data_IF_515711705434
#
_entry.id   IF_515711705434
#
_cell.length_a   1.000
_cell.length_b   1.000
_cell.length_c   1.000
_cell.angle_alpha   90.00
_cell.angle_beta   90.00
_cell.angle_gamma   90.00
#
_symmetry.space_group_name_H-M   'P 1'
#
loop_
_entity.id
_entity.type
_entity.pdbx_description
1 polymer ?
#
# COMPACT_ATOMS: atom_id res chain seq x y z
N UNK A 1 -10.70 52.72 -50.95
CA UNK A 1 -12.13 51.88 -51.75
C UNK A 1 -11.56 50.61 -51.71
N UNK A 2 -12.44 49.52 -51.57
CA UNK A 2 -12.77 47.98 -51.33
C UNK A 2 -12.97 48.29 -49.51
N UNK A 3 -14.04 47.89 -49.21
CA UNK A 3 -15.11 46.85 -48.95
C UNK A 3 -15.20 46.06 -48.01
N UNK A 4 -15.13 46.15 -46.51
CA UNK A 4 -16.29 45.79 -46.17
C UNK A 4 -16.55 44.73 -45.73
N UNK A 5 -15.58 43.69 -44.98
CA UNK A 5 -16.56 42.75 -43.97
C UNK A 5 -16.71 43.29 -42.61
N UNK A 6 -17.58 43.41 -42.51
CA UNK A 6 -18.47 43.46 -41.17
C UNK A 6 -18.71 41.73 -40.60
N UNK A 7 -17.79 41.25 -39.42
CA UNK A 7 -18.48 40.40 -38.30
C UNK A 7 -18.85 40.87 -37.37
N UNK A 8 -20.14 41.04 -36.96
CA UNK A 8 -20.50 41.45 -35.67
C UNK A 8 -20.41 40.09 -34.53
N UNK A 9 -19.81 40.45 -33.36
CA UNK A 9 -20.41 39.79 -31.87
C UNK A 9 -20.45 38.55 -31.82
N UNK A 10 -20.27 37.67 -30.78
CA UNK A 10 -21.10 37.23 -30.13
C UNK A 10 -19.82 36.74 -28.86
N UNK A 11 -20.33 37.48 -27.39
CA UNK A 11 -20.19 36.87 -25.87
C UNK A 11 -20.61 35.50 -26.09
N UNK A 12 -19.95 34.70 -26.13
CA UNK A 12 -20.52 33.38 -25.42
C UNK A 12 -20.04 33.37 -24.24
N UNK A 13 -20.12 33.94 -23.13
CA UNK A 13 -20.68 33.22 -21.79
C UNK A 13 -20.87 31.96 -21.31
N UNK A 14 -20.11 30.98 -21.63
CA UNK A 14 -20.56 29.12 -21.33
C UNK A 14 -20.59 29.51 -19.81
N UNK A 15 -21.51 29.94 -19.42
CA UNK A 15 -21.95 28.99 -17.98
C UNK A 15 -22.31 27.49 -18.16
N UNK A 16 -21.38 26.98 -17.73
CA UNK A 16 -21.11 25.95 -17.36
C UNK A 16 -22.15 25.50 -16.63
N UNK A 17 -23.16 25.52 -16.63
CA UNK A 17 -24.87 25.22 -15.29
C UNK A 17 -23.74 23.36 -15.36
N UNK A 18 -23.66 23.17 -14.30
CA UNK A 18 -23.25 22.42 -13.70
C UNK A 18 -24.96 21.51 -13.16
N UNK A 19 -24.78 20.53 -14.00
CA UNK A 19 -26.60 19.94 -13.93
C UNK A 19 -26.56 19.48 -12.13
N UNK A 20 -27.10 20.30 -11.34
CA UNK A 20 -27.15 19.72 -10.05
C UNK A 20 -27.87 18.27 -10.25
N UNK A 21 -27.58 17.41 -9.79
CA UNK A 21 -27.61 15.99 -10.17
C UNK A 21 -28.53 15.61 -9.40
N UNK A 22 -30.04 15.51 -8.82
CA UNK A 22 -30.42 14.74 -8.19
C UNK A 22 -29.93 13.83 -7.42
N UNK A 23 -30.10 13.77 -6.19
CA UNK A 23 -30.08 12.37 -5.25
C UNK A 23 -30.94 11.38 -5.70
N UNK A 24 -29.97 10.59 -6.83
CA UNK A 24 -30.34 9.07 -6.77
C UNK A 24 -29.29 8.30 -7.26
N UNK A 25 -28.22 7.33 -6.69
CA UNK A 25 -29.30 6.57 -6.06
C UNK A 25 -28.21 6.43 -4.92
N UNK A 26 -29.09 5.85 -4.06
CA UNK A 26 -28.26 4.78 -2.99
C UNK A 26 -28.09 3.60 -3.32
N UNK A 27 -26.77 4.08 -3.77
CA UNK A 27 -25.75 2.46 -4.36
C UNK A 27 -25.80 2.18 -2.60
N UNK A 28 -26.43 0.55 -3.11
CA UNK A 28 -26.50 -0.17 -1.80
C UNK A 28 -24.82 -0.39 -0.97
N UNK A 29 -24.99 0.26 0.28
CA UNK A 29 -23.66 0.22 0.68
C UNK A 29 -23.93 -0.96 1.42
N UNK A 30 -22.57 -2.03 1.01
CA UNK A 30 -22.19 -2.94 1.79
C UNK A 30 -21.56 -2.42 2.82
N UNK A 31 -22.29 -2.46 3.84
CA UNK A 31 -21.45 -1.24 4.78
C UNK A 31 -20.24 -2.20 5.96
N UNK A 32 -20.85 -3.57 5.48
CA UNK A 32 -19.84 -4.67 6.32
C UNK A 32 -19.09 -5.41 5.50
N UNK A 33 -17.91 -5.19 6.03
CA UNK A 33 -16.98 -6.06 5.49
C UNK A 33 -17.62 -7.86 5.40
N UNK A 34 -17.24 -8.67 4.62
CA UNK A 34 -17.47 -10.14 4.15
C UNK A 34 -17.50 -11.10 5.80
N UNK A 35 -18.84 -11.13 6.98
CA UNK A 35 -19.27 -11.53 8.09
C UNK A 35 -18.32 -12.67 8.14
N UNK A 36 -18.28 -13.52 7.53
CA UNK A 36 -17.86 -14.57 7.24
C UNK A 36 -16.06 -15.13 7.13
N UNK A 37 -15.90 -14.10 6.33
CA UNK A 37 -14.26 -13.63 6.14
C UNK A 37 -13.41 -13.85 6.79
N UNK A 38 -12.95 -15.83 6.52
CA UNK A 38 -11.58 -16.29 7.89
C UNK A 38 -10.19 -16.10 6.91
N UNK A 39 -9.91 -16.40 5.82
CA UNK A 39 -8.55 -16.13 5.16
C UNK A 39 -8.59 -15.64 3.79
N UNK A 40 -7.60 -15.40 2.77
CA UNK A 40 -7.25 -15.23 1.62
C UNK A 40 -6.35 -14.71 1.01
N UNK A 41 -6.10 -14.32 -0.30
CA UNK A 41 -5.12 -13.42 -0.76
C UNK A 41 -5.31 -12.67 -1.14
N UNK A 42 -4.91 -11.13 -1.23
CA UNK A 42 -5.20 -10.28 -1.68
C UNK A 42 -3.30 -9.92 -2.82
N UNK A 43 -3.85 -9.80 -3.62
CA UNK A 43 -3.04 -9.57 -4.55
C UNK A 43 -2.39 -8.24 -5.62
N UNK A 44 -1.76 -7.29 -5.53
CA UNK A 44 -1.91 -6.06 -6.27
C UNK A 44 -1.52 -6.36 -7.85
N UNK A 45 -0.94 -7.20 -8.52
CA UNK A 45 -0.84 -7.13 -10.34
C UNK A 45 0.29 -6.48 -10.26
N UNK A 46 0.92 -6.42 -9.49
CA UNK A 46 2.76 -5.61 -9.61
C UNK A 46 3.48 -6.51 -8.78
N UNK A 47 4.78 -6.80 -9.61
CA UNK A 47 5.65 -7.65 -8.78
C UNK A 47 5.29 -8.79 -7.90
N UNK A 48 4.51 -9.72 -7.46
CA UNK A 48 4.04 -10.39 -7.06
C UNK A 48 3.93 -10.03 -5.39
N UNK A 49 3.81 -8.93 -5.66
CA UNK A 49 3.12 -8.17 -4.24
C UNK A 49 1.88 -8.66 -3.47
N UNK A 50 2.06 -8.63 -2.21
CA UNK A 50 0.26 -9.81 -2.05
C UNK A 50 0.45 -9.83 -0.26
N UNK A 51 -1.03 -9.19 0.06
CA UNK A 51 -0.95 -9.85 1.41
C UNK A 51 -2.03 -11.55 1.55
N UNK A 52 -1.10 -12.20 2.02
CA UNK A 52 -2.14 -13.18 2.65
C UNK A 52 -2.16 -13.20 4.27
N UNK A 53 -3.89 -13.31 4.12
CA UNK A 53 -4.58 -13.24 5.83
C UNK A 53 -5.17 -15.08 6.18
N UNK A 54 -3.99 -15.33 7.26
CA UNK A 54 -4.26 -16.76 7.90
C UNK A 54 -5.76 -16.98 8.99
N UNK A 55 -6.13 -18.19 8.54
CA UNK A 55 -7.04 -18.35 9.89
C UNK A 55 -7.06 -18.15 11.61
N UNK A 56 -5.56 -17.90 11.31
CA UNK A 56 -5.41 -17.49 13.14
C UNK A 56 -5.07 -16.20 13.56
N UNK A 57 -5.81 -15.48 12.82
CA UNK A 57 -5.40 -13.73 13.09
C UNK A 57 -4.22 -13.69 12.31
N UNK A 58 -3.48 -14.05 11.59
CA UNK A 58 -1.92 -13.57 11.14
C UNK A 58 -1.81 -13.37 9.81
N UNK A 59 -1.49 -12.46 9.00
CA UNK A 59 -0.98 -11.83 7.84
C UNK A 59 0.28 -11.86 7.56
N UNK A 60 0.77 -12.04 6.24
CA UNK A 60 1.88 -11.65 5.60
C UNK A 60 1.63 -10.92 4.40
N UNK A 61 2.50 -10.25 4.62
CA UNK A 61 2.77 -9.18 3.61
C UNK A 61 3.98 -9.47 2.76
N UNK A 62 4.19 -9.70 1.22
CA UNK A 62 5.23 -9.26 0.23
C UNK A 62 5.23 -8.48 -0.05
N UNK A 63 5.63 -7.66 0.13
CA UNK A 63 6.17 -6.51 -0.67
C UNK A 63 7.47 -5.57 -1.06
N UNK A 64 8.16 -6.55 -1.45
CA UNK A 64 9.67 -6.68 -2.42
C UNK A 64 9.75 -7.67 -2.91
N UNK A 65 10.44 -7.94 -3.99
CA UNK A 65 11.27 -9.05 -4.62
C UNK A 65 10.36 -9.95 -5.36
N UNK A 66 11.11 -10.72 -6.66
CA UNK A 66 10.11 -11.72 -7.78
C UNK A 66 9.52 -12.23 -7.48
N UNK A 67 8.54 -12.81 -8.40
CA UNK A 67 7.97 -13.90 -8.12
C UNK A 67 8.18 -15.32 -7.86
N UNK A 68 9.57 -15.75 -7.65
CA UNK A 68 10.09 -17.03 -7.16
C UNK A 68 10.70 -16.97 -5.82
N UNK A 69 10.23 -15.60 -4.91
CA UNK A 69 10.34 -15.65 -3.51
C UNK A 69 11.22 -15.14 -3.01
N UNK A 70 12.01 -14.33 -3.77
CA UNK A 70 13.10 -13.51 -3.25
C UNK A 70 12.26 -12.18 -2.93
N UNK A 71 12.52 -11.50 -1.76
CA UNK A 71 11.62 -10.74 -1.05
C UNK A 71 11.59 -10.67 0.26
N UNK A 72 11.41 -9.22 0.93
CA UNK A 72 10.85 -8.86 2.12
C UNK A 72 9.82 -9.36 2.73
N UNK A 73 9.15 -9.53 3.38
CA UNK A 73 7.96 -10.42 4.11
C UNK A 73 7.91 -9.55 5.92
N UNK A 74 6.63 -9.26 5.78
CA UNK A 74 6.20 -8.85 7.11
C UNK A 74 5.36 -9.88 7.41
N UNK A 75 5.97 -10.14 8.31
CA UNK A 75 4.35 -11.10 9.57
C UNK A 75 3.90 -9.97 10.52
N UNK A 76 2.77 -9.90 10.27
CA UNK A 76 1.42 -9.44 11.69
C UNK A 76 0.77 -10.27 11.91
N UNK A 77 -0.42 -9.21 12.76
CA UNK A 77 -1.79 -9.83 12.99
C UNK A 77 -3.15 -9.12 12.26
N UNK A 78 -4.01 -9.37 12.02
CA UNK A 78 -5.43 -8.82 11.67
C UNK A 78 -6.05 -9.30 12.43
N UNK A 79 -7.64 -8.07 12.77
CA UNK A 79 -8.69 -8.04 13.16
C UNK A 79 -9.61 -7.38 12.86
N UNK A 80 -10.83 -8.52 12.59
CA UNK A 80 -11.53 -8.00 11.80
C UNK A 80 -12.71 -7.12 12.61
N UNK A 81 -13.21 -6.34 11.90
CA UNK A 81 -14.17 -5.22 12.44
C UNK A 81 -15.50 -5.14 11.46
N UNK A 82 -16.28 -4.45 11.91
CA UNK A 82 -17.69 -4.58 10.81
C UNK A 82 -17.42 -4.17 10.08
N UNK A 83 -16.75 -3.00 9.70
CA UNK A 83 -16.78 -2.66 8.03
C UNK A 83 -15.13 -2.77 7.61
N UNK A 84 -14.29 -3.52 8.23
CA UNK A 84 -12.66 -3.43 7.62
C UNK A 84 -12.04 -4.49 8.39
N UNK A 85 -10.90 -5.14 7.78
CA UNK A 85 -10.01 -5.69 8.91
C UNK A 85 -8.88 -4.97 9.29
N UNK A 86 -8.54 -4.92 10.44
CA UNK A 86 -7.15 -3.89 11.06
C UNK A 86 -6.35 -5.06 11.35
N UNK A 87 -4.85 -4.09 10.26
CA UNK A 87 -3.52 -4.99 10.17
C UNK A 87 -2.68 -4.39 11.54
N UNK A 88 -2.12 -4.95 12.46
CA UNK A 88 -1.09 -4.91 13.33
C UNK A 88 0.51 -5.52 13.11
N UNK A 89 1.50 -4.89 12.74
CA UNK A 89 3.06 -5.55 12.43
C UNK A 89 3.98 -4.94 13.57
N UNK A 90 5.34 -5.10 13.25
CA UNK A 90 6.19 -4.86 14.10
C UNK A 90 7.16 -5.27 12.79
N UNK A 91 7.72 -4.11 11.95
CA UNK A 91 8.83 -4.20 11.41
C UNK A 91 10.22 -4.11 11.39
N UNK A 92 11.21 -4.49 11.53
CA UNK A 92 12.41 -4.61 11.82
C UNK A 92 12.98 -4.14 10.20
N UNK A 93 14.59 -2.92 10.37
CA UNK A 93 15.32 -2.83 9.81
C UNK A 93 16.61 -2.62 10.41
N UNK A 94 17.04 -4.40 10.21
CA UNK A 94 17.82 -5.03 10.91
C UNK A 94 18.93 -5.20 9.65
N UNK A 95 19.93 -5.97 10.44
CA UNK A 95 21.37 -6.85 9.55
C UNK A 95 20.76 -7.59 9.14
N UNK A 96 19.54 -8.41 9.31
CA UNK A 96 18.68 -9.91 8.85
C UNK A 96 17.93 -9.12 7.61
N UNK A 97 17.48 -8.19 7.70
CA UNK A 97 16.58 -7.64 6.86
C UNK A 97 17.53 -6.75 5.74
N UNK A 98 18.74 -6.35 6.09
CA UNK A 98 19.65 -6.02 4.89
C UNK A 98 20.24 -7.16 4.15
N UNK A 99 20.43 -8.57 5.12
CA UNK A 99 20.82 -9.75 4.18
C UNK A 99 19.94 -10.01 3.13
N UNK A 100 18.54 -10.08 3.48
CA UNK A 100 17.61 -10.42 2.91
C UNK A 100 17.29 -9.80 1.42
N UNK A 101 17.82 -8.36 1.79
CA UNK A 101 17.20 -6.95 0.60
C UNK A 101 18.78 -6.96 -0.79
N UNK A 102 19.91 -7.33 0.40
CA UNK A 102 21.26 -7.69 -0.16
C UNK A 102 21.27 -8.93 -0.99
N UNK A 103 20.60 -9.66 -1.12
CA UNK A 103 20.76 -11.35 -1.39
C UNK A 103 21.16 -11.48 -3.01
N UNK A 104 20.72 -10.37 -3.43
CA UNK A 104 20.66 -10.33 -5.07
C UNK A 104 19.36 -10.16 -5.96
N UNK A 105 19.75 -10.62 -7.21
CA UNK A 105 17.87 -10.77 -8.11
C UNK A 105 18.35 -12.15 -8.92
N UNK A 106 17.09 -12.59 -9.42
CA UNK A 106 17.46 -13.28 -10.51
C UNK A 106 18.49 -13.73 -11.27
N UNK A 107 18.68 -12.54 -12.07
CA UNK A 107 19.65 -12.51 -12.79
C UNK A 107 21.30 -12.39 -12.61
N UNK A 108 21.22 -12.02 -10.92
CA UNK A 108 22.65 -11.75 -10.56
C UNK A 108 22.85 -12.00 -8.86
N UNK A 109 23.99 -12.94 -8.70
CA UNK A 109 24.15 -13.10 -7.67
C UNK A 109 25.41 -12.20 -6.66
N UNK A 110 24.93 -11.34 -6.08
CA UNK A 110 26.03 -10.77 -5.66
C UNK A 110 27.52 -11.31 -5.04
N UNK A 111 28.42 -10.80 -5.04
CA UNK A 111 29.75 -11.39 -4.54
C UNK A 111 29.89 -10.97 -2.80
N UNK A 112 30.70 -11.35 -2.45
CA UNK A 112 31.21 -10.57 -0.99
C UNK A 112 31.13 -9.01 -0.69
N UNK A 113 31.74 -8.98 -1.71
CA UNK A 113 32.20 -7.40 -1.50
C UNK A 113 31.13 -6.51 -2.01
N UNK A 114 30.65 -6.58 -2.65
CA UNK A 114 28.88 -5.95 -3.09
C UNK A 114 27.83 -6.21 -1.99
N UNK A 115 27.51 -7.70 -1.47
CA UNK A 115 26.94 -7.63 -0.40
C UNK A 115 27.30 -6.79 0.87
N UNK A 116 28.84 -6.46 1.03
CA UNK A 116 29.02 -5.53 2.18
C UNK A 116 28.79 -4.61 1.95
N UNK A 117 28.60 -3.71 1.15
CA UNK A 117 29.12 -2.22 0.05
C UNK A 117 27.43 -2.35 0.09
N UNK A 118 26.67 -3.56 -0.10
CA UNK A 118 24.74 -3.37 -0.02
C UNK A 118 24.48 -3.23 1.12
N UNK A 119 24.84 -3.59 2.26
CA UNK A 119 24.64 -3.66 4.06
C UNK A 119 25.03 -2.52 4.19
N UNK A 120 26.17 -1.68 4.14
CA UNK A 120 26.82 -0.36 4.20
C UNK A 120 26.17 0.18 3.86
N UNK A 121 25.43 0.20 2.90
CA UNK A 121 24.46 1.68 2.57
C UNK A 121 23.50 1.67 2.82
N UNK A 122 22.73 0.30 3.08
CA UNK A 122 21.41 0.09 3.88
C UNK A 122 21.17 0.58 5.18
N UNK A 123 22.95 0.02 5.97
CA UNK A 123 22.82 0.68 7.17
C UNK A 123 22.95 2.21 7.39
N UNK A 124 23.31 2.56 6.01
CA UNK A 124 23.65 4.74 6.44
C UNK A 124 22.37 4.73 5.90
N UNK A 125 21.74 4.25 5.05
CA UNK A 125 20.09 5.16 4.78
C UNK A 125 19.26 4.65 5.91
N UNK A 126 19.65 4.18 6.47
CA UNK A 126 18.35 3.97 7.52
C UNK A 126 18.67 4.79 9.07
N UNK A 127 20.10 4.63 9.14
CA UNK A 127 20.72 5.87 10.39
C UNK A 127 20.51 7.61 9.97
N UNK A 128 20.56 7.34 8.25
CA UNK A 128 20.25 8.95 7.88
C UNK A 128 18.94 9.45 8.17
N UNK A 129 18.01 8.95 7.46
CA UNK A 129 16.52 8.96 7.91
C UNK A 129 15.83 8.91 8.89
N UNK A 130 16.51 7.88 10.02
CA UNK A 130 15.95 7.64 11.36
C UNK A 130 16.98 8.07 12.71
N UNK A 131 17.89 8.31 12.18
CA UNK A 131 18.79 8.54 13.51
C UNK A 131 19.69 7.73 14.24
N UNK A 132 19.16 6.22 13.94
CA UNK A 132 19.62 4.96 14.49
C UNK A 132 19.62 3.84 13.77
N UNK A 133 20.27 2.87 14.23
CA UNK A 133 20.18 1.71 13.29
C UNK A 133 20.36 0.25 14.63
N UNK A 134 19.79 -0.62 14.79
CA UNK A 134 18.44 -0.81 14.23
C UNK A 134 17.23 -0.32 14.23
N UNK A 135 16.59 0.12 13.34
CA UNK A 135 15.33 0.77 13.66
C UNK A 135 13.95 -0.10 14.17
N UNK A 136 13.07 0.17 14.77
CA UNK A 136 11.74 -1.03 14.97
C UNK A 136 10.56 0.38 14.49
N UNK A 137 9.79 -0.34 13.79
CA UNK A 137 8.39 0.41 12.99
C UNK A 137 7.40 -0.15 13.43
N UNK A 138 6.17 0.70 14.54
CA UNK A 138 5.42 -0.01 14.27
C UNK A 138 3.78 0.25 13.04
N UNK A 139 3.70 -1.07 12.39
CA UNK A 139 2.62 -0.63 11.00
C UNK A 139 1.32 -0.87 11.77
N UNK A 140 0.55 -0.06 11.19
CA UNK A 140 -1.00 -0.52 11.20
C UNK A 140 -1.65 0.11 10.05
N UNK A 141 -2.49 -1.00 9.64
CA UNK A 141 -3.07 -0.47 8.52
C UNK A 141 -4.84 -1.25 8.69
N UNK A 142 -5.29 -0.72 7.02
CA UNK A 142 -6.68 -1.19 7.31
C UNK A 142 -7.02 -1.64 5.71
N UNK A 143 -8.03 -2.99 5.75
CA UNK A 143 -8.43 -3.58 4.35
C UNK A 143 -9.86 -3.64 5.09
N UNK A 144 -10.53 -2.72 3.66
CA UNK A 144 -12.11 -2.54 3.17
C UNK A 144 -12.09 -3.22 1.94
N UNK A 145 -13.59 -3.43 2.07
CA UNK A 145 -14.31 -3.83 0.24
C UNK A 145 -15.04 -2.22 -0.03
N UNK A 146 -14.84 -1.67 -0.97
CA UNK A 146 -15.74 -0.81 -1.62
C UNK A 146 -17.27 -1.28 -2.51
N UNK A 147 -18.43 -0.20 -2.67
CA UNK A 147 -19.63 -0.78 -3.26
C UNK A 147 -19.12 -1.24 -4.14
N UNK A 148 -18.51 -1.07 -5.09
CA UNK A 148 -18.05 -1.99 -6.67
C UNK A 148 -17.28 -3.13 -6.02
N UNK A 149 -17.31 -3.86 -5.14
CA UNK A 149 -16.47 -4.99 -4.73
C UNK A 149 -14.87 -4.91 -4.50
N UNK A 150 -14.42 -3.81 -4.96
CA UNK A 150 -12.98 -3.24 -5.04
C UNK A 150 -12.44 -3.40 -4.13
N UNK A 151 -10.99 -4.16 -3.24
CA UNK A 151 -10.64 -3.53 -2.56
C UNK A 151 -9.89 -2.49 -2.03
N UNK A 152 -9.91 -1.72 -0.49
CA UNK A 152 -9.09 -0.69 -0.47
C UNK A 152 -7.67 -0.86 0.77
N UNK A 153 -7.10 -0.62 0.46
CA UNK A 153 -5.95 -0.95 1.41
C UNK A 153 -5.24 0.27 1.96
N UNK A 154 -5.29 0.55 3.23
CA UNK A 154 -4.20 1.53 3.92
C UNK A 154 -3.72 0.96 4.80
N UNK A 155 -1.82 1.26 4.95
CA UNK A 155 -0.88 1.23 5.58
C UNK A 155 -0.33 2.35 6.17
N UNK A 156 0.27 2.15 7.26
CA UNK A 156 1.33 3.37 8.28
C UNK A 156 1.79 2.56 8.91
N UNK A 157 3.34 3.52 9.11
CA UNK A 157 4.27 2.93 9.72
C UNK A 157 4.96 3.95 10.51
N UNK A 158 4.85 3.67 11.83
CA UNK A 158 5.56 4.87 13.15
C UNK A 158 6.66 4.22 13.79
N UNK A 159 8.07 5.61 13.50
CA UNK A 159 9.18 4.81 14.13
C UNK A 159 8.91 4.53 15.77
N UNK A 160 9.30 3.33 16.34
CA UNK A 160 9.09 2.81 17.75
C UNK A 160 10.30 3.27 18.41
N UNK A 161 10.63 4.73 18.59
CA UNK A 161 11.64 5.60 19.04
C UNK A 161 11.10 6.23 20.48
N UNK A 162 12.55 6.46 21.46
CA UNK A 162 12.10 7.02 22.64
C UNK A 162 12.63 8.36 22.69
N UNK A 163 12.24 9.19 23.28
CA UNK A 163 11.77 10.66 23.26
C UNK A 163 11.78 11.53 22.19
N UNK A 164 11.26 11.29 20.71
CA UNK A 164 11.75 11.78 19.69
C UNK A 164 10.32 11.49 19.01
N UNK A 165 9.76 13.13 18.45
CA UNK A 165 8.60 12.87 17.69
C UNK A 165 8.23 11.34 16.76
N UNK A 166 6.69 11.46 16.71
CA UNK A 166 6.58 10.83 15.42
C UNK A 166 6.57 10.80 14.24
N UNK A 167 8.46 10.15 13.95
CA UNK A 167 9.16 10.29 12.57
C UNK A 167 7.54 9.33 11.85
N UNK A 168 7.02 9.49 10.45
CA UNK A 168 6.23 8.83 9.70
C UNK A 168 6.96 7.89 8.61
N UNK A 169 6.75 6.86 8.52
CA UNK A 169 7.93 6.49 7.94
C UNK A 169 7.33 5.43 6.30
N UNK A 170 7.63 5.95 5.68
CA UNK A 170 7.21 5.35 4.15
C UNK A 170 6.96 3.72 4.20
N UNK A 171 5.58 3.72 4.15
CA UNK A 171 5.04 2.73 2.98
C UNK A 171 2.95 3.42 2.86
N UNK A 172 2.84 4.69 2.41
CA UNK A 172 1.21 4.98 2.20
C UNK A 172 1.20 4.32 0.51
N UNK A 173 0.62 3.24 0.72
CA UNK A 173 -0.14 2.61 -0.50
C UNK A 173 -1.98 2.99 0.21
N UNK A 174 -2.26 4.30 -0.30
CA UNK A 174 -3.99 4.39 -0.30
C UNK A 174 -3.64 3.98 -1.98
N UNK A 175 -3.89 2.71 -2.24
CA UNK A 175 -4.55 2.39 -3.53
C UNK A 175 -5.99 2.14 -3.11
N UNK A 176 -7.17 2.85 -3.35
CA UNK A 176 -8.79 2.56 -3.42
C UNK A 176 -8.95 1.99 -4.57
N UNK A 177 -7.90 0.47 -5.05
CA UNK A 177 -8.29 -0.37 -5.61
C UNK A 177 -7.21 -1.66 -5.79
N UNK A 178 -6.54 -1.87 -4.65
CA UNK A 178 -5.65 -2.55 -4.21
C UNK A 178 -6.22 -4.36 -4.26
N UNK A 179 -6.40 -4.72 -5.69
CA UNK A 179 -6.28 -6.22 -5.95
C UNK A 179 -7.62 -6.99 -5.46
N UNK A 180 -7.71 -7.99 -6.02
CA UNK A 180 -8.88 -9.13 -5.62
C UNK A 180 -8.79 -10.14 -4.84
N UNK A 181 -9.77 -10.82 -3.56
CA UNK A 181 -9.45 -11.80 -3.27
C UNK A 181 -9.29 -13.22 -4.54
N UNK A 182 -8.58 -14.30 -4.16
CA UNK A 182 -8.68 -14.94 -4.82
C UNK A 182 -9.08 -16.67 -4.31
N UNK A 183 -10.15 -16.16 -3.42
CA UNK A 183 -11.09 -17.60 -2.79
C UNK A 183 -11.91 -17.11 -3.08
N UNK A 184 -12.86 -18.41 -3.87
CA UNK A 184 -14.66 -18.12 -4.20
C UNK A 184 -15.29 -18.00 -2.66
N UNK A 185 -15.54 -17.47 -1.87
CA UNK A 185 -16.18 -17.39 -0.86
C UNK A 185 -16.50 -15.47 -1.00
N UNK A 186 -17.19 -15.06 -1.87
CA UNK A 186 -17.50 -13.81 -1.87
C UNK A 186 -19.06 -13.68 -2.47
#
# INVERSE_FOLDING_TARGET
MKLFNTIFLLLALFQISIPQSKNQDDENILTSFPKNFLEGTLSTGVDCENIKFLKNGEFIYKFTGDCKGWGRKLKGKWKKKNDHLELSAIMNENYEEAEIGCAGSYYHTNTKAEKDECIKKYKNNIKDKFGIFPVKLKLSGKVWVTNSLDVGVSIETYLISTKKEKVKGLMFFSDEKFGTFTNDEF
#
